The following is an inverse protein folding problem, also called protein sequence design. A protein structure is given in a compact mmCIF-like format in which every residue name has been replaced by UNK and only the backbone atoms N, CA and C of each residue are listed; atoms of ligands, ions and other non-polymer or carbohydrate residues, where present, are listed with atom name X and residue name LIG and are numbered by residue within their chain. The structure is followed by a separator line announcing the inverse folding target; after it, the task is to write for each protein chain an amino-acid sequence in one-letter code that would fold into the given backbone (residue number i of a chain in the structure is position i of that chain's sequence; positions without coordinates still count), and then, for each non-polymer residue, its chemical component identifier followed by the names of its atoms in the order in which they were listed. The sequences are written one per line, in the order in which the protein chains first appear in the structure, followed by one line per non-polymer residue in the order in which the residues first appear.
data_IF_258232383707
#
_entry.id   IF_258232383707
#
_cell.length_a   1.000
_cell.length_b   1.000
_cell.length_c   1.000
_cell.angle_alpha   90.00
_cell.angle_beta   90.00
_cell.angle_gamma   90.00
#
_symmetry.space_group_name_H-M   'P 1'
#
loop_
_entity.id
_entity.type
_entity.pdbx_description
1 polymer ?
#
# COMPACT_ATOMS: atom_id res chain seq x y z
N UNK A 1 4.48 -45.23 -78.85
CA UNK A 1 5.50 -45.50 -77.84
C UNK A 1 5.16 -44.32 -77.16
N UNK A 2 4.31 -45.06 -75.74
CA UNK A 2 4.10 -45.15 -74.96
C UNK A 2 4.96 -44.56 -73.47
N UNK A 3 5.17 -43.98 -71.99
CA UNK A 3 3.41 -44.06 -71.61
C UNK A 3 4.03 -43.24 -70.67
N UNK A 4 3.47 -42.71 -69.20
CA UNK A 4 2.15 -42.84 -68.65
C UNK A 4 2.23 -42.19 -67.36
N UNK A 5 1.45 -41.40 -67.11
CA UNK A 5 -0.37 -41.40 -66.21
C UNK A 5 0.35 -41.87 -64.68
N UNK A 6 0.23 -41.08 -64.05
CA UNK A 6 -0.36 -41.47 -62.52
C UNK A 6 -0.50 -40.03 -62.06
N UNK A 7 -1.80 -39.88 -61.28
CA UNK A 7 -3.14 -40.58 -60.83
C UNK A 7 -3.80 -39.16 -60.23
N UNK A 8 -5.12 -39.18 -60.62
CA UNK A 8 -5.84 -37.82 -59.67
C UNK A 8 -6.70 -38.35 -58.76
N UNK A 9 -7.03 -36.95 -57.77
CA UNK A 9 -7.89 -36.43 -56.82
C UNK A 9 -8.66 -37.48 -56.48
N UNK A 10 -8.69 -37.91 -54.88
CA UNK A 10 -10.07 -37.64 -53.92
C UNK A 10 -10.48 -36.75 -53.86
N UNK A 11 -12.21 -36.12 -54.02
CA UNK A 11 -12.71 -35.32 -53.05
C UNK A 11 -12.74 -35.69 -51.75
N UNK A 12 -13.63 -34.80 -50.81
CA UNK A 12 -14.68 -35.05 -49.92
C UNK A 12 -14.13 -35.04 -48.43
N UNK A 13 -14.14 -33.97 -47.46
CA UNK A 13 -15.03 -34.85 -46.24
C UNK A 13 -15.14 -33.91 -45.20
N UNK A 14 -16.37 -32.71 -45.03
CA UNK A 14 -16.68 -31.83 -43.92
C UNK A 14 -16.57 -32.81 -42.70
N UNK A 15 -15.59 -32.92 -41.58
CA UNK A 15 -16.62 -32.59 -39.94
C UNK A 15 -16.23 -32.51 -39.04
N UNK A 16 -16.61 -30.94 -38.10
CA UNK A 16 -16.75 -30.91 -36.78
C UNK A 16 -15.08 -30.94 -36.10
N UNK A 17 -14.71 -29.72 -35.04
CA UNK A 17 -15.00 -29.42 -33.97
C UNK A 17 -13.76 -30.39 -33.21
N UNK A 18 -12.84 -29.17 -32.66
CA UNK A 18 -12.24 -29.83 -31.49
C UNK A 18 -11.47 -28.06 -30.77
N UNK A 19 -12.19 -27.69 -30.25
CA UNK A 19 -12.07 -26.25 -29.51
C UNK A 19 -10.76 -26.94 -28.47
N UNK A 20 -9.21 -26.66 -29.29
CA UNK A 20 -8.31 -26.42 -28.24
C UNK A 20 -7.63 -25.18 -27.63
N UNK A 21 -8.44 -25.16 -26.55
CA UNK A 21 -7.76 -23.66 -25.49
C UNK A 21 -6.66 -24.15 -25.45
N UNK A 22 -5.67 -23.31 -26.24
CA UNK A 22 -4.76 -23.48 -25.59
C UNK A 22 -3.56 -22.73 -27.16
N UNK A 23 -3.83 -21.85 -27.33
CA UNK A 23 -3.01 -21.17 -28.69
C UNK A 23 -2.06 -20.38 -27.74
N UNK A 24 -1.12 -20.54 -27.78
CA UNK A 24 0.14 -19.40 -27.48
C UNK A 24 0.30 -18.25 -28.41
N UNK A 25 -0.77 -18.09 -29.05
CA UNK A 25 -0.53 -16.82 -30.37
C UNK A 25 0.68 -15.98 -29.62
N UNK A 26 1.43 -15.48 -31.29
CA UNK A 26 2.70 -14.31 -30.54
C UNK A 26 2.36 -13.14 -30.02
N UNK A 27 2.16 -13.52 -28.75
CA UNK A 27 2.89 -11.84 -27.36
C UNK A 27 3.63 -11.44 -28.17
N UNK A 28 4.62 -11.31 -28.82
CA UNK A 28 5.89 -10.83 -29.48
C UNK A 28 5.46 -9.90 -30.77
N UNK A 29 4.61 -9.85 -31.46
CA UNK A 29 4.12 -8.98 -33.00
C UNK A 29 3.73 -8.00 -32.39
N UNK A 30 2.86 -7.93 -31.61
CA UNK A 30 1.97 -6.62 -31.32
C UNK A 30 2.26 -5.59 -30.74
N UNK A 31 3.84 -5.96 -30.30
CA UNK A 31 4.53 -4.98 -29.66
C UNK A 31 5.41 -3.67 -30.33
N UNK A 32 5.78 -4.85 -31.95
CA UNK A 32 6.47 -4.06 -32.58
C UNK A 32 5.47 -3.37 -33.41
N UNK A 33 4.23 -3.56 -33.48
CA UNK A 33 3.41 -2.95 -34.48
C UNK A 33 2.72 -1.67 -33.51
N UNK A 34 3.45 -1.04 -32.89
CA UNK A 34 2.74 0.10 -31.89
C UNK A 34 2.76 1.52 -32.41
N UNK A 35 2.00 2.34 -33.01
CA UNK A 35 2.60 3.61 -33.19
C UNK A 35 3.27 4.18 -32.17
N UNK A 36 3.62 5.35 -32.33
CA UNK A 36 4.31 6.29 -31.44
C UNK A 36 3.50 7.11 -30.78
N UNK A 37 1.90 6.99 -30.84
CA UNK A 37 0.90 7.62 -30.08
C UNK A 37 0.93 6.90 -28.70
N UNK A 38 0.89 5.11 -29.02
CA UNK A 38 0.75 4.03 -28.07
C UNK A 38 1.36 4.04 -27.16
N UNK A 39 3.27 4.29 -27.41
CA UNK A 39 4.44 3.97 -27.17
C UNK A 39 4.63 5.39 -26.22
N UNK A 40 4.35 6.54 -26.54
CA UNK A 40 4.18 7.72 -25.47
C UNK A 40 3.01 7.56 -24.63
N UNK A 41 1.75 6.74 -24.96
CA UNK A 41 0.35 6.62 -23.51
C UNK A 41 1.27 5.75 -22.66
N UNK A 42 1.95 4.44 -23.12
CA UNK A 42 2.46 2.99 -22.44
C UNK A 42 3.88 4.37 -21.53
N UNK A 43 4.90 4.51 -22.18
CA UNK A 43 5.88 6.04 -21.32
C UNK A 43 4.88 6.66 -20.33
N UNK A 44 3.73 7.54 -21.17
CA UNK A 44 3.33 8.10 -19.43
C UNK A 44 2.87 7.55 -18.56
N UNK A 45 2.41 6.59 -18.97
CA UNK A 45 1.45 5.26 -17.63
C UNK A 45 2.72 5.15 -16.72
N UNK A 46 3.76 4.76 -17.29
CA UNK A 46 5.09 4.11 -16.81
C UNK A 46 5.69 5.41 -15.81
N UNK A 47 5.91 6.37 -16.55
CA UNK A 47 5.93 7.95 -15.49
C UNK A 47 5.17 8.05 -14.87
N UNK A 48 3.91 7.95 -15.07
CA UNK A 48 2.62 8.66 -13.75
C UNK A 48 3.24 7.33 -12.62
N UNK A 49 3.20 5.88 -12.45
CA UNK A 49 3.85 4.99 -12.08
C UNK A 49 4.75 5.01 -11.16
N UNK A 50 5.97 5.26 -11.78
CA UNK A 50 6.92 5.49 -11.07
C UNK A 50 7.15 6.56 -10.28
N UNK A 51 6.34 7.70 -10.45
CA UNK A 51 6.16 9.44 -9.72
C UNK A 51 5.20 8.81 -8.73
N UNK A 52 3.97 8.41 -8.62
CA UNK A 52 3.25 7.68 -8.22
C UNK A 52 4.20 6.54 -6.32
N UNK A 53 4.77 5.51 -7.37
CA UNK A 53 5.85 4.86 -6.65
C UNK A 53 6.19 5.61 -5.75
N UNK A 54 7.36 7.01 -5.95
CA UNK A 54 8.32 7.46 -6.01
C UNK A 54 7.75 8.74 -4.20
N UNK A 55 6.23 9.00 -5.12
CA UNK A 55 5.37 9.91 -3.76
C UNK A 55 4.55 9.21 -2.89
N UNK A 56 4.74 7.98 -2.77
CA UNK A 56 4.46 6.68 -1.85
C UNK A 56 5.78 6.45 -0.91
N UNK A 57 6.42 6.23 -1.31
CA UNK A 57 8.12 5.94 -0.93
C UNK A 57 8.69 6.93 0.29
N UNK A 58 8.33 8.73 -0.65
CA UNK A 58 8.79 9.71 0.70
C UNK A 58 8.45 9.76 1.42
N UNK A 59 9.11 9.44 2.90
CA UNK A 59 9.16 9.81 3.88
C UNK A 59 8.61 8.39 4.73
N UNK A 60 8.50 6.93 3.77
CA UNK A 60 8.93 5.93 3.92
C UNK A 60 10.12 5.47 5.37
N UNK A 61 9.84 4.82 6.52
CA UNK A 61 11.14 4.93 7.02
C UNK A 61 11.50 3.44 6.66
N UNK A 62 13.13 3.81 6.65
CA UNK A 62 13.82 2.48 6.33
C UNK A 62 14.06 2.01 7.77
N UNK A 63 13.47 0.98 7.70
CA UNK A 63 14.05 -0.03 9.33
C UNK A 63 15.33 -0.68 9.10
N UNK A 64 16.59 -0.38 8.49
CA UNK A 64 17.88 -1.09 8.59
C UNK A 64 18.39 0.44 8.63
N UNK A 65 17.80 1.97 8.71
CA UNK A 65 18.87 2.97 9.49
C UNK A 65 19.58 2.50 10.62
N UNK A 66 20.43 2.88 11.42
CA UNK A 66 20.61 2.55 12.57
C UNK A 66 20.03 3.19 13.61
N UNK A 67 19.54 4.59 13.37
CA UNK A 67 18.74 5.56 14.19
C UNK A 67 17.33 5.31 14.07
N UNK A 68 16.75 4.36 13.16
CA UNK A 68 15.53 4.14 13.47
C UNK A 68 15.16 3.16 14.72
N UNK A 69 14.42 3.74 15.58
CA UNK A 69 13.78 3.12 16.88
C UNK A 69 12.42 2.96 16.50
N UNK A 70 11.72 1.98 17.90
CA UNK A 70 10.35 1.49 17.81
C UNK A 70 9.97 2.21 18.71
N UNK A 71 8.98 2.75 19.04
CA UNK A 71 8.07 3.31 20.23
C UNK A 71 7.06 2.99 20.68
N UNK A 72 6.55 2.77 22.09
CA UNK A 72 4.53 2.89 21.94
C UNK A 72 4.45 4.24 22.39
N UNK A 73 2.94 4.11 22.11
CA UNK A 73 2.31 5.02 22.24
C UNK A 73 1.43 4.61 23.09
N UNK A 74 0.63 4.65 23.55
CA UNK A 74 -0.68 4.26 24.23
C UNK A 74 -2.06 5.88 23.99
N UNK A 75 -3.26 5.36 23.57
CA UNK A 75 -4.03 6.27 23.21
C UNK A 75 -5.52 5.97 23.86
N UNK A 76 -6.20 7.12 23.59
CA UNK A 76 -7.28 6.75 23.98
C UNK A 76 -8.26 7.94 23.39
N UNK A 77 -9.06 7.74 22.86
CA UNK A 77 -10.54 8.19 22.26
C UNK A 77 -11.71 7.62 22.39
N UNK A 78 -12.45 8.64 21.58
CA UNK A 78 -14.18 8.04 21.41
C UNK A 78 -14.54 7.60 20.08
N UNK A 79 -14.76 6.22 20.50
CA UNK A 79 -14.75 5.54 19.31
C UNK A 79 -16.37 5.85 18.05
N UNK A 80 -17.19 6.83 19.25
CA UNK A 80 -18.20 7.05 18.16
C UNK A 80 -18.40 7.74 16.45
N UNK A 81 -17.24 8.56 16.46
CA UNK A 81 -16.75 9.15 15.36
C UNK A 81 -15.61 8.80 14.48
N UNK A 82 -15.52 6.88 14.51
CA UNK A 82 -14.64 6.17 13.72
C UNK A 82 -15.01 4.51 13.47
N UNK A 83 -14.95 4.25 12.32
CA UNK A 83 -15.25 3.22 11.63
C UNK A 83 -13.91 1.83 12.14
N UNK A 84 -13.66 2.16 13.44
CA UNK A 84 -12.66 1.47 13.71
C UNK A 84 -11.23 1.50 13.96
N UNK A 85 -10.56 0.83 13.82
CA UNK A 85 -8.66 1.26 14.32
C UNK A 85 -8.28 1.21 12.79
N UNK A 86 -8.46 0.22 11.73
CA UNK A 86 -7.89 0.28 10.42
C UNK A 86 -8.21 1.13 9.92
N UNK A 87 -6.94 1.39 8.84
CA UNK A 87 -7.44 2.15 7.75
C UNK A 87 -8.29 1.45 6.47
N UNK A 88 -8.81 2.49 5.67
CA UNK A 88 -10.21 1.21 4.95
C UNK A 88 -10.03 2.38 3.80
N UNK A 89 -10.02 1.73 2.73
CA UNK A 89 -10.09 2.79 1.34
C UNK A 89 -11.36 2.42 0.11
N UNK A 90 -12.55 3.07 0.77
CA UNK A 90 -13.60 2.32 -0.17
C UNK A 90 -13.60 3.37 -1.59
N UNK A 91 -14.44 2.71 -2.30
CA UNK A 91 -15.31 3.72 -3.47
C UNK A 91 -15.36 4.89 -3.15
N UNK A 92 -16.10 5.74 -2.35
CA UNK A 92 -17.01 6.04 -2.14
C UNK A 92 -15.53 7.49 -1.77
N UNK A 93 -14.39 7.07 -0.87
CA UNK A 93 -13.37 7.69 0.03
C UNK A 93 -13.10 7.02 0.79
N UNK A 94 -12.09 7.71 1.72
CA UNK A 94 -11.56 6.84 3.25
C UNK A 94 -12.58 7.72 4.20
N UNK A 95 -12.69 6.24 5.14
CA UNK A 95 -13.61 6.34 6.07
C UNK A 95 -12.77 6.62 7.05
N UNK A 96 -13.16 7.90 8.08
CA UNK A 96 -12.81 7.98 9.51
C UNK A 96 -12.11 6.85 10.26
N UNK A 97 -10.87 6.71 10.14
CA UNK A 97 -10.41 5.17 11.51
C UNK A 97 -9.18 6.09 12.28
N UNK A 98 -9.07 5.05 13.27
CA UNK A 98 -7.88 5.59 13.96
C UNK A 98 -6.74 5.62 13.50
N UNK A 99 -6.22 4.77 12.71
CA UNK A 99 -4.74 4.80 12.23
C UNK A 99 -5.32 5.97 11.26
N UNK A 100 -5.88 6.11 10.43
CA UNK A 100 -5.97 7.11 9.38
C UNK A 100 -5.50 8.70 9.76
N UNK A 101 -6.46 8.85 10.75
CA UNK A 101 -6.26 10.34 11.56
C UNK A 101 -4.47 10.38 12.28
N UNK A 102 -4.09 9.44 12.80
CA UNK A 102 -2.77 8.92 13.32
C UNK A 102 -1.83 9.04 12.32
N UNK A 103 -1.97 8.62 11.18
CA UNK A 103 -1.30 8.79 10.10
C UNK A 103 -1.18 10.13 9.35
N UNK A 104 -1.77 10.63 9.46
CA UNK A 104 -2.14 11.86 8.74
C UNK A 104 -2.31 13.55 9.16
N UNK A 105 -2.31 12.99 11.09
CA UNK A 105 -2.08 14.61 11.76
C UNK A 105 -0.57 14.35 11.88
N UNK A 106 0.13 12.83 12.17
CA UNK A 106 1.44 13.04 12.92
C UNK A 106 2.23 13.31 11.67
N UNK A 107 2.05 12.95 10.35
CA UNK A 107 2.75 13.11 9.22
C UNK A 107 3.88 14.51 9.46
N UNK A 108 3.29 15.82 9.64
CA UNK A 108 3.80 16.82 10.03
C UNK A 108 4.53 16.97 10.91
N UNK A 109 3.82 15.98 12.35
CA UNK A 109 4.60 16.19 13.38
C UNK A 109 6.44 15.23 13.45
N UNK A 110 6.32 14.73 12.89
CA UNK A 110 7.21 13.61 13.14
C UNK A 110 8.35 13.83 11.56
N UNK A 111 7.96 14.77 10.65
CA UNK A 111 8.58 15.15 9.19
C UNK A 111 8.95 13.46 8.56
N UNK A 112 7.82 13.07 8.75
CA UNK A 112 8.05 11.27 8.51
C UNK A 112 6.47 10.39 8.49
N UNK A 113 6.47 9.67 7.15
CA UNK A 113 5.35 8.62 7.37
C UNK A 113 5.40 7.72 8.05
N UNK A 114 5.03 7.11 8.88
CA UNK A 114 5.00 6.12 9.98
C UNK A 114 4.01 5.15 9.67
N UNK A 115 3.92 3.91 10.05
CA UNK A 115 3.02 2.84 10.10
C UNK A 115 2.97 2.51 11.53
N UNK A 116 1.41 2.33 11.83
CA UNK A 116 0.97 2.28 13.42
C UNK A 116 0.63 0.59 13.46
N UNK A 117 0.92 -0.18 14.45
CA UNK A 117 0.62 -1.14 14.97
C UNK A 117 0.10 -1.44 15.97
N UNK A 118 -1.07 -1.88 16.06
CA UNK A 118 -2.14 -1.70 17.40
C UNK A 118 -2.12 -2.86 18.08
N UNK A 119 -1.77 -2.95 19.44
CA UNK A 119 -1.68 -4.42 20.27
C UNK A 119 -3.40 -5.05 20.26
N UNK A 120 -3.92 -4.68 19.59
CA UNK A 120 -5.41 -5.26 19.19
C UNK A 120 -6.27 -4.41 18.27
N UNK A 121 -7.00 -4.66 17.24
CA UNK A 121 -8.25 -3.81 16.60
C UNK A 121 -9.26 -3.76 17.55
N UNK A 122 -9.63 -2.40 17.16
CA UNK A 122 -11.57 -2.07 17.47
C UNK A 122 -12.10 -2.38 16.26
N UNK A 123 -13.52 -2.65 16.47
CA UNK A 123 -14.57 -2.12 15.41
C UNK A 123 -15.08 -0.90 15.69
N UNK A 124 -16.12 -0.61 14.71
CA UNK A 124 -16.63 1.08 14.47
C UNK A 124 -17.59 1.60 15.72
N UNK A 125 -17.36 2.35 15.92
CA UNK A 125 -18.31 2.79 17.38
C UNK A 125 -17.18 2.70 18.66
N UNK A 126 -16.36 1.79 18.43
CA UNK A 126 -15.59 1.16 20.06
C UNK A 126 -14.74 2.38 20.27
N UNK A 127 -14.76 3.04 21.64
CA UNK A 127 -13.54 3.79 22.73
C UNK A 127 -12.72 2.54 23.23
N UNK A 128 -11.65 3.37 23.79
CA UNK A 128 -10.48 2.89 24.07
C UNK A 128 -9.33 3.87 25.10
N UNK A 129 -9.38 3.41 26.26
CA UNK A 129 -9.07 4.24 27.37
C UNK A 129 -7.50 4.18 27.64
N UNK A 130 -6.87 3.09 26.93
CA UNK A 130 -5.22 2.91 27.08
C UNK A 130 -4.86 1.79 25.70
N UNK A 131 -5.34 2.23 24.52
CA UNK A 131 -5.35 1.37 23.24
C UNK A 131 -3.97 1.81 23.53
N UNK A 132 -2.83 0.62 23.03
CA UNK A 132 -1.38 0.69 22.98
C UNK A 132 -1.22 0.22 21.36
N UNK A 133 -0.42 1.38 20.56
CA UNK A 133 0.31 1.63 19.29
C UNK A 133 1.80 1.23 19.21
N UNK A 134 1.96 0.74 18.50
CA UNK A 134 3.91 0.36 18.13
C UNK A 134 4.16 1.25 16.67
N UNK A 135 5.24 2.23 16.74
CA UNK A 135 5.17 2.54 14.95
C UNK A 135 6.93 2.58 15.05
N UNK A 136 7.56 2.38 14.21
CA UNK A 136 8.89 2.91 13.56
C UNK A 136 9.09 4.07 13.52
N UNK A 137 9.87 4.88 13.59
CA UNK A 137 10.65 6.50 13.41
C UNK A 137 12.11 6.67 13.82
N UNK A 138 12.86 7.13 13.03
CA UNK A 138 13.91 7.81 13.21
C UNK A 138 14.11 9.55 13.56
N UNK A 139 14.16 9.76 15.00
CA UNK A 139 14.34 10.85 15.38
C UNK A 139 15.51 11.04 16.08
N UNK A 140 15.78 12.36 16.29
CA UNK A 140 17.04 12.95 17.39
C UNK A 140 17.01 12.10 18.43
N UNK A 141 18.13 11.66 18.75
CA UNK A 141 18.09 10.96 20.28
C UNK A 141 18.32 12.28 21.76
N UNK A 142 18.20 13.52 21.34
CA UNK A 142 17.55 14.27 22.27
C UNK A 142 16.26 14.53 22.17
N UNK A 143 15.41 13.93 21.46
CA UNK A 143 14.07 14.22 21.76
C UNK A 143 13.53 13.90 22.83
N UNK A 144 12.98 14.94 23.56
CA UNK A 144 12.09 14.50 24.57
C UNK A 144 10.73 14.41 24.60
N UNK A 145 10.50 13.03 24.45
CA UNK A 145 9.38 12.29 24.93
C UNK A 145 8.40 12.97 25.29
N UNK A 146 8.16 13.51 26.29
CA UNK A 146 7.40 14.44 26.64
C UNK A 146 6.69 15.54 26.06
N UNK A 147 8.29 16.53 25.74
CA UNK A 147 7.87 17.41 24.73
C UNK A 147 7.15 17.00 23.40
N UNK A 148 7.45 15.74 23.07
CA UNK A 148 6.54 15.19 22.16
C UNK A 148 5.44 14.72 22.15
N UNK A 149 4.59 14.13 23.10
CA UNK A 149 3.77 13.79 23.57
C UNK A 149 2.78 15.22 23.56
N UNK A 150 3.35 16.17 24.30
CA UNK A 150 2.61 17.83 23.79
C UNK A 150 2.46 17.97 22.35
N UNK A 151 2.97 18.03 21.30
CA UNK A 151 2.84 18.07 20.08
C UNK A 151 2.49 17.14 19.60
N UNK A 152 2.36 16.05 19.86
CA UNK A 152 1.61 14.88 19.05
C UNK A 152 0.11 15.51 19.78
N UNK A 153 -0.49 15.52 20.74
CA UNK A 153 -1.77 15.98 21.17
C UNK A 153 -2.43 17.51 20.50
N UNK A 154 -1.17 17.82 19.97
CA UNK A 154 -1.80 19.41 19.77
C UNK A 154 -2.39 19.38 18.45
N UNK A 155 -1.43 18.42 17.94
CA UNK A 155 -2.03 18.23 16.44
C UNK A 155 -3.17 16.78 16.33
N UNK A 156 -3.71 16.38 17.08
CA UNK A 156 -4.35 15.46 17.27
C UNK A 156 -6.14 15.90 17.67
N UNK A 157 -7.00 15.48 16.81
CA UNK A 157 -8.68 15.97 17.20
C UNK A 157 -8.90 15.70 18.24
N UNK A 158 -10.24 16.62 19.39
CA UNK A 158 -10.44 16.59 20.56
C UNK A 158 -10.39 14.89 20.79
N UNK A 159 -11.39 14.32 20.06
CA UNK A 159 -11.61 13.05 20.55
C UNK A 159 -10.74 11.59 20.31
N UNK A 160 -8.79 12.27 20.03
CA UNK A 160 -7.98 11.41 20.22
C UNK A 160 -6.73 12.61 20.86
N UNK A 161 -6.39 11.65 22.04
CA UNK A 161 -5.16 11.89 22.63
C UNK A 161 -4.37 10.47 23.19
N UNK A 162 -3.01 11.22 22.70
CA UNK A 162 -1.80 10.26 23.36
C UNK A 162 -1.65 10.57 24.59
N UNK A 163 -1.76 9.50 25.55
CA UNK A 163 -1.41 9.91 27.12
C UNK A 163 0.03 9.87 27.36
N UNK A 164 0.85 8.21 26.68
CA UNK A 164 2.15 8.52 26.73
C UNK A 164 2.96 7.97 25.60
N UNK A 165 4.33 8.38 25.74
CA UNK A 165 5.34 7.75 24.54
C UNK A 165 6.07 6.87 25.55
N UNK A 166 7.09 6.49 24.64
CA UNK A 166 7.80 5.51 25.63
C UNK A 166 9.09 4.77 24.12
N UNK A 167 10.28 4.61 24.59
CA UNK A 167 11.29 3.76 23.49
C UNK A 167 10.83 2.34 23.68
N UNK A 168 10.49 1.79 22.78
CA UNK A 168 10.71 0.17 22.61
C UNK A 168 11.93 -0.55 23.24
N UNK A 169 12.06 -0.86 24.65
CA UNK A 169 13.25 -1.72 24.84
C UNK A 169 13.98 -2.18 24.06
N UNK A 170 15.04 -2.21 23.32
CA UNK A 170 15.52 -3.33 22.29
C UNK A 170 15.36 -5.09 23.31
N UNK A 171 14.77 -5.50 22.62
CA UNK A 171 14.90 -6.81 23.51
C UNK A 171 16.17 -7.54 23.39
N UNK A 172 16.76 -7.97 24.34
CA UNK A 172 17.63 -9.06 24.52
C UNK A 172 17.27 -10.57 23.24
N UNK A 173 17.74 -10.29 22.43
CA UNK A 173 17.64 -12.06 21.75
C UNK A 173 18.74 -12.70 21.88
#
# INVERSE_FOLDING_TARGET
KSGGRCGQRPQMASTAAGTSKNAHGPLRDRAAERTEAEWETIYAARKARKEKHRARAAGVIDRRNPRCRRYWMVLSYEGGGFHGWQKQELADGPLRTVEGVLEERLRPVLAQRVKFWPAGRTDAGVSARGQVAQFDAVLPESTALTALTGAVNAALPPDVRCLSLALARKGSS
#
